data_IF_385805958848
#
_entry.id   IF_385805958848
#
_cell.length_a   1.000
_cell.length_b   1.000
_cell.length_c   1.000
_cell.angle_alpha   90.00
_cell.angle_beta   90.00
_cell.angle_gamma   90.00
#
_symmetry.space_group_name_H-M   'P 1'
#
loop_
_entity.id
_entity.type
_entity.pdbx_description
1 polymer ?
#
# COMPACT_ATOMS: atom_id res chain seq x y z
N UNK A 1 5.22 11.05 -1.11
CA UNK A 1 4.64 11.47 -2.53
C UNK A 1 3.34 10.97 -2.31
N UNK A 2 2.51 11.75 -2.41
CA UNK A 2 0.87 10.81 -2.35
C UNK A 2 0.60 9.75 -3.16
N UNK A 3 -0.03 8.50 -2.45
CA UNK A 3 -0.26 7.44 -2.90
C UNK A 3 -1.79 8.04 -4.19
N UNK A 4 -2.34 6.95 -5.15
CA UNK A 4 -3.24 6.79 -5.69
C UNK A 4 -4.03 5.69 -5.02
N UNK A 5 -5.32 6.83 -5.01
CA UNK A 5 -6.75 6.48 -4.55
C UNK A 5 -6.96 5.37 -5.03
N UNK A 6 -7.28 4.32 -4.30
CA UNK A 6 -7.65 3.20 -5.24
C UNK A 6 -9.08 3.43 -5.71
N UNK A 7 -9.29 3.14 -6.95
CA UNK A 7 -10.45 3.37 -7.67
C UNK A 7 -10.53 2.33 -9.32
N UNK A 8 -11.57 1.87 -9.60
CA UNK A 8 -11.82 1.01 -10.97
C UNK A 8 -13.00 1.98 -11.57
N UNK A 9 -12.72 1.53 -12.81
CA UNK A 9 -13.77 1.94 -14.07
C UNK A 9 -14.77 0.37 -14.08
N UNK A 10 -16.20 0.97 -14.28
CA UNK A 10 -17.24 -0.45 -14.06
C UNK A 10 -18.01 0.01 -15.73
N UNK A 11 -18.10 -0.92 -16.37
CA UNK A 11 -18.85 -0.78 -17.44
C UNK A 11 -19.66 -2.03 -17.58
N UNK A 12 -20.40 -2.19 -18.43
CA UNK A 12 -21.00 -3.76 -18.60
C UNK A 12 -19.99 -4.47 -19.81
N UNK A 13 -20.00 -5.97 -19.97
CA UNK A 13 -19.70 -7.15 -21.13
C UNK A 13 -20.90 -6.36 -22.58
N UNK A 14 -22.30 -6.33 -21.99
CA UNK A 14 -23.42 -6.08 -23.14
C UNK A 14 -22.60 -4.66 -23.51
N UNK A 15 -22.62 -3.53 -23.14
CA UNK A 15 -22.33 -1.89 -23.46
C UNK A 15 -20.64 -2.33 -24.28
N UNK A 16 -19.70 -3.06 -23.92
CA UNK A 16 -18.73 -3.15 -24.60
C UNK A 16 -18.79 -4.09 -25.47
N UNK A 17 -19.73 -5.18 -25.53
CA UNK A 17 -19.59 -6.35 -27.10
C UNK A 17 -20.79 -5.22 -28.22
N UNK A 18 -21.39 -4.26 -27.55
CA UNK A 18 -22.09 -3.28 -28.56
C UNK A 18 -21.20 -2.07 -29.15
N UNK A 19 -19.72 -2.26 -28.31
CA UNK A 19 -19.29 -0.57 -29.17
C UNK A 19 -18.79 0.48 -28.46
N UNK A 20 -19.91 -0.15 -27.40
CA UNK A 20 -20.08 1.17 -25.94
C UNK A 20 -18.86 1.15 -25.02
N UNK A 21 -18.30 1.99 -24.94
CA UNK A 21 -17.32 2.27 -23.78
C UNK A 21 -17.63 3.14 -22.32
N UNK A 22 -19.65 2.51 -22.58
CA UNK A 22 -20.16 3.63 -20.95
C UNK A 22 -19.28 2.88 -19.63
N UNK A 23 -19.31 3.51 -19.05
CA UNK A 23 -19.09 3.37 -17.76
C UNK A 23 -18.48 4.70 -16.71
N UNK A 24 -18.29 4.28 -15.34
CA UNK A 24 -17.86 5.29 -14.60
C UNK A 24 -16.81 4.52 -13.91
N UNK A 25 -15.33 5.69 -13.38
CA UNK A 25 -14.58 5.77 -12.16
C UNK A 25 -15.73 6.01 -11.14
N UNK A 26 -15.40 4.51 -9.97
CA UNK A 26 -15.97 4.63 -8.67
C UNK A 26 -14.12 4.50 -7.61
N UNK A 27 -14.21 5.81 -7.10
CA UNK A 27 -13.42 5.79 -5.91
C UNK A 27 -13.98 4.66 -4.66
N UNK A 28 -12.98 3.48 -4.81
CA UNK A 28 -13.52 2.49 -4.15
C UNK A 28 -13.51 2.75 -1.68
N UNK A 29 -13.00 4.22 -1.85
CA UNK A 29 -13.01 4.79 -0.21
C UNK A 29 -14.10 5.66 0.40
N UNK A 30 -15.35 5.98 -1.06
CA UNK A 30 -15.89 6.37 -0.88
C UNK A 30 -17.36 5.69 -0.46
N UNK A 31 -16.92 3.92 -0.32
CA UNK A 31 -17.75 3.17 0.08
C UNK A 31 -17.56 2.76 1.24
N UNK A 32 -18.70 2.12 1.91
CA UNK A 32 -18.65 1.29 3.25
C UNK A 32 -17.88 -0.17 3.01
N UNK A 33 -18.84 -0.80 2.19
CA UNK A 33 -18.50 -2.31 1.99
C UNK A 33 -18.71 -2.55 0.47
N UNK A 34 -18.45 -3.83 0.03
CA UNK A 34 -18.39 -4.71 -1.67
C UNK A 34 -20.02 -4.27 -1.58
N UNK A 35 -21.07 -4.49 -0.84
CA UNK A 35 -22.52 -4.43 -0.98
C UNK A 35 -23.16 -3.01 -1.87
N UNK A 36 -22.44 -2.40 -0.81
CA UNK A 36 -23.06 -0.73 -1.32
C UNK A 36 -22.44 -0.28 -2.82
N UNK A 37 -20.58 -0.73 -2.84
CA UNK A 37 -20.13 -0.68 -3.94
C UNK A 37 -20.99 -1.11 -5.34
N UNK A 38 -21.56 -2.35 -5.45
CA UNK A 38 -21.81 -2.93 -5.57
C UNK A 38 -23.63 -2.63 -6.15
N UNK A 39 -24.25 -2.31 -5.04
CA UNK A 39 -25.61 -1.43 -5.70
C UNK A 39 -25.38 -0.15 -6.59
N UNK A 40 -24.24 0.63 -6.14
CA UNK A 40 -23.99 1.83 -7.24
C UNK A 40 -23.39 1.68 -8.40
N UNK A 41 -23.06 0.23 -8.81
CA UNK A 41 -22.54 -0.03 -9.57
C UNK A 41 -24.06 -0.41 -10.63
N UNK A 42 -24.60 -1.74 -10.11
CA UNK A 42 -25.91 -1.90 -10.50
C UNK A 42 -26.87 -0.50 -10.95
N UNK A 43 -27.32 0.45 -10.28
CA UNK A 43 -27.80 2.11 -9.84
C UNK A 43 -27.20 2.40 -11.41
N UNK A 44 -26.23 2.67 -11.62
CA UNK A 44 -25.69 3.14 -12.93
C UNK A 44 -25.90 2.18 -13.98
N UNK A 45 -26.12 1.36 -14.13
CA UNK A 45 -26.47 0.31 -15.28
C UNK A 45 -27.51 -0.26 -15.18
N UNK A 46 -28.95 0.42 -14.28
CA UNK A 46 -30.16 0.30 -13.96
C UNK A 46 -31.43 0.15 -15.34
N UNK A 47 -30.47 0.67 -16.85
CA UNK A 47 -30.96 1.03 -17.81
C UNK A 47 -30.75 -0.75 -18.87
N UNK A 48 -30.23 -1.48 -18.04
CA UNK A 48 -29.88 -3.06 -18.69
C UNK A 48 -30.87 -4.19 -17.45
N UNK A 49 -31.29 -4.96 -18.26
CA UNK A 49 -32.43 -6.44 -17.75
C UNK A 49 -31.55 -6.88 -16.63
N UNK A 50 -30.61 -7.17 -17.20
CA UNK A 50 -29.33 -8.27 -16.03
C UNK A 50 -28.11 -7.51 -16.23
N UNK A 51 -27.25 -6.20 -16.02
CA UNK A 51 -26.36 -6.02 -15.83
C UNK A 51 -24.50 -6.69 -15.72
N UNK A 52 -24.26 -7.50 -16.52
CA UNK A 52 -23.02 -7.67 -16.00
C UNK A 52 -22.26 -7.58 -16.26
N UNK A 53 -21.49 -6.56 -14.91
CA UNK A 53 -20.65 -5.79 -14.66
C UNK A 53 -19.42 -6.60 -15.09
N UNK A 54 -18.48 -5.46 -15.79
CA UNK A 54 -17.23 -5.67 -16.19
C UNK A 54 -16.48 -4.07 -15.78
N UNK A 55 -15.34 -4.97 -14.73
CA UNK A 55 -14.42 -4.18 -14.09
C UNK A 55 -12.98 -3.70 -15.16
N UNK A 56 -13.22 -2.49 -15.85
CA UNK A 56 -12.57 -2.65 -17.42
C UNK A 56 -10.96 -1.85 -16.83
N UNK A 57 -10.76 -1.20 -15.96
CA UNK A 57 -9.52 -0.33 -16.10
C UNK A 57 -9.19 -0.31 -14.13
N UNK A 58 -8.48 -0.32 -13.16
CA UNK A 58 -8.37 0.19 -11.97
C UNK A 58 -7.19 1.13 -12.05
N UNK A 59 -6.93 1.81 -10.99
CA UNK A 59 -5.52 2.77 -10.32
C UNK A 59 -5.44 2.68 -8.82
N UNK A 60 -4.55 2.67 -8.38
CA UNK A 60 -4.28 2.69 -7.39
C UNK A 60 -4.26 0.78 -6.05
N UNK A 61 -4.67 0.13 -7.14
CA UNK A 61 -4.76 -1.42 -6.21
C UNK A 61 -3.64 -1.89 -7.24
N UNK A 62 -2.39 -2.92 -6.44
CA UNK A 62 -1.87 -3.90 -7.30
C UNK A 62 -2.76 -4.65 -7.64
N UNK A 63 -1.90 -5.32 -8.43
CA UNK A 63 -2.73 -6.35 -9.62
C UNK A 63 -2.68 -7.43 -9.19
N UNK A 64 -2.18 -7.93 -8.38
CA UNK A 64 -2.52 -9.25 -7.69
C UNK A 64 -4.78 -8.87 -6.84
N UNK A 65 -4.45 -7.68 -6.18
CA UNK A 65 -5.90 -7.32 -5.76
C UNK A 65 -7.45 -6.51 -6.53
N UNK A 66 -6.75 -7.13 -7.97
CA UNK A 66 -8.15 -6.81 -8.60
C UNK A 66 -8.28 -7.28 -10.04
N UNK A 67 -9.45 -7.38 -10.77
CA UNK A 67 -9.13 -8.33 -11.92
C UNK A 67 -10.31 -7.59 -12.56
N UNK A 68 -11.23 -8.26 -13.57
CA UNK A 68 -11.98 -7.81 -14.73
C UNK A 68 -13.62 -8.09 -14.32
N UNK A 69 -13.60 -8.44 -12.72
CA UNK A 69 -14.68 -9.37 -12.23
C UNK A 69 -14.63 -8.74 -10.98
N UNK A 70 -13.38 -8.76 -10.56
CA UNK A 70 -13.28 -8.56 -8.75
C UNK A 70 -12.54 -7.47 -8.25
N UNK A 71 -12.60 -6.85 -7.31
CA UNK A 71 -11.69 -6.05 -6.29
C UNK A 71 -11.75 -6.97 -4.57
N UNK A 72 -10.49 -6.95 -3.95
CA UNK A 72 -10.71 -7.39 -2.95
C UNK A 72 -10.46 -6.01 -2.18
N UNK A 73 -11.55 -6.29 -0.90
CA UNK A 73 -12.18 -5.55 0.06
C UNK A 73 -10.83 -5.61 0.97
N UNK A 74 -10.32 -6.57 1.55
CA UNK A 74 -9.56 -6.27 2.40
C UNK A 74 -8.84 -5.58 2.18
N UNK A 75 -7.61 -5.27 1.09
CA UNK A 75 -7.07 -4.44 0.72
C UNK A 75 -7.48 -2.85 0.64
N UNK A 76 -8.83 -2.50 0.53
CA UNK A 76 -9.83 -1.56 0.13
C UNK A 76 -9.95 -0.94 1.94
N UNK A 77 -9.76 -1.93 2.79
CA UNK A 77 -10.51 -1.98 3.99
C UNK A 77 -8.74 -1.38 4.92
N UNK A 78 -7.92 -1.91 4.14
CA UNK A 78 -6.90 -2.12 4.56
C UNK A 78 -6.12 -0.19 4.16
N UNK A 79 -5.91 0.13 3.44
CA UNK A 79 -5.71 1.26 2.52
C UNK A 79 -6.23 2.29 3.15
N UNK A 80 -7.71 2.21 3.58
CA UNK A 80 -8.42 3.11 4.54
C UNK A 80 -7.98 3.63 5.44
N UNK A 81 -7.76 2.28 6.32
CA UNK A 81 -6.68 2.58 7.77
C UNK A 81 -5.37 3.34 7.74
N UNK A 82 -4.14 2.84 6.80
CA UNK A 82 -3.48 3.49 6.42
C UNK A 82 -3.30 4.61 5.86
N UNK A 83 -4.41 4.97 5.21
CA UNK A 83 -4.81 6.97 5.19
C UNK A 83 -5.17 7.85 6.39
N UNK A 84 -6.21 6.85 7.17
CA UNK A 84 -6.42 7.58 8.06
C UNK A 84 -4.77 7.75 9.51
N UNK A 85 -4.11 6.68 9.33
CA UNK A 85 -3.02 6.83 10.01
C UNK A 85 -1.90 7.94 9.98
N UNK A 86 -1.40 8.10 8.42
CA UNK A 86 -0.50 8.81 7.76
C UNK A 86 0.31 7.93 7.36
N UNK A 87 -0.19 6.49 7.00
CA UNK A 87 0.97 5.51 6.66
C UNK A 87 0.63 5.29 5.26
N UNK A 88 0.07 5.59 4.31
CA UNK A 88 -0.50 5.11 3.06
C UNK A 88 0.50 4.96 2.31
N UNK A 89 1.41 5.60 2.02
CA UNK A 89 3.01 5.59 1.36
C UNK A 89 3.73 4.20 1.67
N UNK A 90 3.62 3.99 2.95
CA UNK A 90 4.63 2.76 3.50
C UNK A 90 3.86 1.74 3.29
N UNK A 91 2.41 1.77 3.64
CA UNK A 91 1.58 0.51 3.62
C UNK A 91 1.54 -0.06 1.93
N UNK A 92 1.16 0.93 1.17
CA UNK A 92 1.53 0.55 -0.17
C UNK A 92 2.98 -0.13 -0.80
N UNK A 93 3.80 0.37 -0.47
CA UNK A 93 5.11 0.07 -0.51
C UNK A 93 5.47 -1.51 0.32
N UNK A 94 4.77 -2.05 1.33
CA UNK A 94 4.91 -3.03 1.58
C UNK A 94 4.12 -3.56 1.17
N UNK A 95 2.78 -3.30 0.68
CA UNK A 95 2.22 -4.63 -0.13
C UNK A 95 2.38 -4.73 -1.22
N UNK A 96 3.09 -4.09 -2.48
CA UNK A 96 3.74 -4.19 -3.23
C UNK A 96 5.05 -5.31 -3.02
N UNK A 97 5.62 -5.19 -2.01
CA UNK A 97 6.84 -6.00 -1.36
C UNK A 97 6.40 -7.73 -1.03
N UNK A 98 5.20 -7.60 -0.44
CA UNK A 98 5.06 -8.89 0.24
C UNK A 98 4.00 -9.98 -0.53
N UNK A 99 3.11 -8.68 -1.44
CA UNK A 99 1.74 -9.00 -1.78
C UNK A 99 0.71 -9.15 -1.00
N UNK A 100 0.92 -9.07 0.00
CA UNK A 100 0.06 -8.96 1.69
C UNK A 100 -0.85 -7.92 1.67
N UNK A 101 -1.87 -8.03 1.89
CA UNK A 101 -2.41 -6.77 2.75
C UNK A 101 -2.98 -6.32 4.02
N UNK A 102 -2.63 -7.29 4.72
CA UNK A 102 -3.05 -7.76 6.30
C UNK A 102 -2.47 -6.30 6.91
N UNK A 103 -3.73 -5.12 7.52
CA UNK A 103 -3.20 -3.78 8.32
C UNK A 103 -2.31 -4.20 9.34
N UNK A 104 -2.80 -5.03 9.72
CA UNK A 104 -1.76 -5.62 11.19
C UNK A 104 -0.36 -6.14 11.28
N UNK A 105 -0.20 -7.02 10.46
CA UNK A 105 0.74 -7.58 9.82
C UNK A 105 1.76 -6.02 9.25
N UNK A 106 1.40 -5.35 8.66
CA UNK A 106 1.92 -4.13 8.39
C UNK A 106 2.55 -3.37 9.58
N UNK A 107 1.53 -3.13 10.05
CA UNK A 107 2.08 -2.27 11.55
C UNK A 107 3.25 -2.77 12.15
N UNK A 108 2.64 -4.13 12.68
CA UNK A 108 3.81 -5.28 13.01
C UNK A 108 5.32 -5.07 12.75
N UNK A 109 5.02 -4.97 10.93
CA UNK A 109 6.55 -4.77 10.05
C UNK A 109 6.89 -3.25 10.28
N UNK A 110 6.23 -2.55 9.90
CA UNK A 110 7.01 -0.94 10.15
C UNK A 110 8.11 -0.87 11.39
N UNK A 111 9.18 -0.22 11.04
CA UNK A 111 9.94 0.09 11.53
C UNK A 111 10.10 1.66 11.73
N UNK A 112 9.64 2.29 10.48
CA UNK A 112 10.04 4.03 10.84
C UNK A 112 10.03 4.70 9.42
N UNK A 113 10.51 5.50 8.87
CA UNK A 113 11.20 6.47 8.33
C UNK A 113 12.61 6.56 7.95
N UNK A 114 13.16 6.38 6.99
CA UNK A 114 14.79 6.34 6.87
C UNK A 114 15.08 7.37 5.09
N UNK A 115 15.88 8.16 5.20
CA UNK A 115 16.59 8.20 3.80
C UNK A 115 17.32 7.60 3.51
N UNK A 116 17.88 6.84 3.96
CA UNK A 116 18.84 5.98 3.48
C UNK A 116 19.14 4.44 4.97
N UNK A 117 19.89 3.10 4.56
CA UNK A 117 20.10 2.48 5.36
C UNK A 117 21.10 3.03 6.43
N UNK A 118 22.12 4.00 5.54
CA UNK A 118 22.93 4.25 6.84
C UNK A 118 22.24 5.24 7.74
N UNK A 119 21.18 6.28 7.56
CA UNK A 119 20.54 7.28 8.09
C UNK A 119 19.73 6.81 9.25
N UNK A 120 18.90 5.33 8.87
CA UNK A 120 18.39 4.21 9.51
C UNK A 120 19.04 3.74 10.69
N UNK A 121 20.39 2.88 10.23
CA UNK A 121 21.43 2.63 11.34
C UNK A 121 22.19 3.83 12.20
N UNK A 122 22.39 4.86 12.03
CA UNK A 122 22.42 6.12 12.51
C UNK A 122 21.35 6.33 13.56
N UNK A 123 20.19 6.65 13.48
CA UNK A 123 19.01 6.77 13.90
C UNK A 123 19.07 5.56 15.20
N UNK A 124 19.26 4.36 14.77
CA UNK A 124 19.11 3.41 15.79
C UNK A 124 20.23 3.09 16.77
N UNK A 125 20.92 3.69 16.25
CA UNK A 125 22.47 3.70 17.20
C UNK A 125 22.03 4.35 18.53
N UNK A 126 21.93 5.64 18.21
CA UNK A 126 21.44 6.77 19.40
C UNK A 126 20.05 6.79 20.17
N UNK A 127 18.99 6.36 19.38
CA UNK A 127 17.94 5.79 19.91
C UNK A 127 18.17 5.53 21.03
N UNK A 128 19.20 4.02 20.59
CA UNK A 128 19.10 2.81 21.56
C UNK A 128 20.51 2.98 22.64
N UNK A 129 20.96 4.06 22.22
CA UNK A 129 22.62 4.53 22.96
C UNK A 129 23.25 3.68 22.81
N UNK A 130 23.61 2.30 22.04
CA UNK A 130 24.91 1.82 21.83
C UNK A 130 26.02 1.93 21.73
N UNK A 131 26.46 3.63 21.45
CA UNK A 131 27.90 3.89 21.97
C UNK A 131 27.69 4.81 23.15
N UNK A 132 26.87 4.81 24.01
CA UNK A 132 27.28 5.48 25.38
C UNK A 132 28.31 5.13 26.33
N UNK A 133 28.43 3.97 26.41
CA UNK A 133 30.02 3.53 26.93
C UNK A 133 31.15 3.73 26.22
N UNK A 134 31.05 3.93 24.72
CA UNK A 134 32.37 4.36 24.30
C UNK A 134 32.36 5.66 24.21
N UNK A 135 34.26 6.04 24.49
CA UNK A 135 34.40 7.50 24.64
C UNK A 135 33.95 8.77 23.43
N UNK A 136 33.44 9.54 23.87
CA UNK A 136 33.49 10.55 22.86
C UNK A 136 34.10 10.68 21.48
N UNK A 137 35.44 10.90 22.26
CA UNK A 137 36.52 11.11 20.88
C UNK A 137 36.57 9.69 20.19
N UNK A 138 35.89 8.43 20.22
CA UNK A 138 35.51 7.31 19.40
C UNK A 138 34.48 7.26 18.83
N UNK A 139 33.57 7.88 19.00
CA UNK A 139 32.38 7.17 18.78
C UNK A 139 32.08 7.91 16.72
N UNK A 140 32.62 9.42 16.53
CA UNK A 140 32.89 9.43 15.16
C UNK A 140 33.70 8.70 13.92
N UNK A 141 34.55 7.83 14.87
CA UNK A 141 34.65 6.31 13.76
C UNK A 141 34.15 4.89 13.90
N UNK A 142 32.51 5.43 14.11
CA UNK A 142 31.51 4.09 14.13
C UNK A 142 31.41 3.91 12.46
N UNK A 143 31.35 3.06 11.81
CA UNK A 143 31.37 2.99 10.50
C UNK A 143 29.72 2.57 10.42
N UNK A 144 28.86 3.64 9.95
CA UNK A 144 27.35 3.54 10.19
C UNK A 144 26.69 3.09 9.14
N UNK A 145 27.34 3.22 7.76
CA UNK A 145 27.09 2.28 6.37
C UNK A 145 27.46 0.77 6.51
N UNK A 146 28.30 0.63 7.43
CA UNK A 146 28.60 -1.15 7.72
C UNK A 146 27.85 -1.92 8.67
N UNK A 147 27.22 -1.15 9.64
CA UNK A 147 26.35 -1.41 10.49
C UNK A 147 24.96 -1.41 9.72
N UNK A 148 25.00 -0.50 9.16
CA UNK A 148 23.09 -0.75 8.42
C UNK A 148 23.39 -1.61 7.51
N UNK A 149 24.31 -1.79 6.79
CA UNK A 149 24.22 -3.07 5.77
C UNK A 149 23.90 -4.26 6.18
N UNK A 150 24.56 -4.41 7.48
CA UNK A 150 24.55 -5.94 8.29
C UNK A 150 22.73 -5.89 8.96
N UNK A 151 22.61 -5.14 9.30
CA UNK A 151 21.20 -4.64 9.67
C UNK A 151 19.83 -5.26 8.46
N UNK A 152 20.13 -4.75 7.42
CA UNK A 152 19.67 -5.49 6.34
C UNK A 152 19.35 -6.19 6.09
N UNK A 153 20.77 -6.98 6.01
CA UNK A 153 20.99 -8.45 5.73
C UNK A 153 20.00 -9.63 6.58
N UNK A 154 20.06 -8.50 8.00
CA UNK A 154 19.37 -9.79 8.62
C UNK A 154 18.13 -10.12 9.20
N UNK A 155 17.26 -9.11 8.01
CA UNK A 155 15.92 -8.99 8.25
C UNK A 155 15.30 -7.82 7.94
N UNK A 156 15.99 -6.28 8.03
CA UNK A 156 15.43 -5.38 7.44
C UNK A 156 15.44 -5.03 6.13
N UNK A 157 14.36 -4.45 5.58
CA UNK A 157 13.95 -4.29 4.04
C UNK A 157 13.86 -2.54 3.98
N UNK A 158 14.49 -1.77 3.37
CA UNK A 158 14.53 -0.81 2.95
C UNK A 158 13.01 -0.48 1.52
N UNK A 159 12.13 0.29 1.52
CA UNK A 159 11.38 0.56 0.33
C UNK A 159 11.03 1.77 0.33
N UNK A 160 11.34 2.39 -0.42
CA UNK A 160 10.49 3.78 -0.56
C UNK A 160 10.83 5.33 0.13
N UNK A 161 12.07 5.01 0.94
CA UNK A 161 12.13 6.09 2.09
C UNK A 161 11.40 5.13 3.34
N UNK A 162 10.81 4.06 3.43
CA UNK A 162 9.97 3.54 4.67
C UNK A 162 10.89 1.69 5.23
N UNK A 163 11.43 1.73 6.41
CA UNK A 163 12.11 0.16 6.71
C UNK A 163 11.11 -0.42 6.95
N UNK A 164 11.42 -1.50 7.02
CA UNK A 164 10.27 -2.92 7.55
C UNK A 164 11.47 -4.00 7.93
N UNK A 165 10.54 -4.51 8.72
CA UNK A 165 11.15 -5.95 9.55
C UNK A 165 10.50 -7.11 8.73
N UNK A 166 11.37 -8.06 7.80
CA UNK A 166 11.28 -9.26 7.00
C UNK A 166 11.40 -10.48 7.72
#
# INVERSE_FOLDING_TARGET
>A
MSTTTPAIYVGTYHKYNCGSLFGKWFDLTDFDDKSDFMEACHALHANESDPELMFQDWEGIPDKFASESSVDWAFIEAYKRAVDDGKDEAFVAWVEFTGECDYDAFEDAWCGEAASEEDYAYDYVQEHGLLNEVPESLRGYFDYDAYGRDMFMNGLVFLEGHVFQN
#
